data_IF_804885944676
#
_entry.id   IF_804885944676
#
_cell.length_a   1.000
_cell.length_b   1.000
_cell.length_c   1.000
_cell.angle_alpha   90.00
_cell.angle_beta   90.00
_cell.angle_gamma   90.00
#
_symmetry.space_group_name_H-M   'P 1'
#
loop_
_entity.id
_entity.type
_entity.pdbx_description
1 polymer ?
#
# COMPACT_ATOMS: atom_id res chain seq x y z
N UNK A 1 12.22 7.29 9.53
CA UNK A 1 11.95 7.30 8.42
C UNK A 1 10.69 6.42 7.78
N UNK A 2 9.80 7.22 6.89
CA UNK A 2 8.55 6.60 5.96
C UNK A 2 8.81 6.52 4.45
N UNK A 3 8.84 5.49 4.61
CA UNK A 3 8.74 4.75 2.98
C UNK A 3 7.07 4.64 2.53
N UNK A 4 7.03 4.93 1.32
CA UNK A 4 5.70 5.59 0.52
C UNK A 4 5.15 3.71 -0.26
N UNK A 5 4.38 3.07 -0.04
CA UNK A 5 4.42 2.06 -0.93
C UNK A 5 3.18 2.19 -1.72
N UNK A 6 2.44 0.81 -1.09
CA UNK A 6 0.62 1.26 -2.13
C UNK A 6 0.07 -0.38 -1.59
N UNK A 7 -1.24 -0.31 -1.77
CA UNK A 7 -2.10 -1.78 -2.00
C UNK A 7 -1.13 -2.50 -2.83
N UNK A 8 -0.99 -1.85 -3.99
CA UNK A 8 -0.30 -2.72 -5.27
C UNK A 8 0.88 -3.04 -4.83
N UNK A 9 1.86 -2.91 -4.07
CA UNK A 9 2.95 -3.21 -3.57
C UNK A 9 2.81 -4.72 -3.25
N UNK A 10 1.33 -5.06 -3.01
CA UNK A 10 1.29 -6.77 -2.12
C UNK A 10 0.57 -7.05 -3.10
N UNK A 11 -0.79 -6.70 -4.45
CA UNK A 11 -1.53 -7.42 -4.70
C UNK A 11 -1.70 -6.64 -6.59
N UNK A 12 -0.53 -7.15 -7.50
CA UNK A 12 -0.60 -6.17 -8.42
C UNK A 12 -1.69 -6.30 -9.54
N UNK A 13 -1.88 -4.78 -9.87
CA UNK A 13 -2.51 -4.65 -11.18
C UNK A 13 -2.26 -4.77 -12.46
N UNK A 14 -2.57 -5.43 -13.39
CA UNK A 14 -2.27 -5.89 -14.93
C UNK A 14 -2.03 -4.44 -15.62
N UNK A 15 -2.62 -3.63 -15.26
CA UNK A 15 -2.98 -1.98 -15.84
C UNK A 15 -1.65 -1.10 -15.82
N UNK A 16 -1.26 -1.05 -14.75
CA UNK A 16 0.26 -0.67 -14.36
C UNK A 16 1.01 -1.26 -14.07
N UNK A 17 1.74 -2.11 -14.43
CA UNK A 17 3.27 -3.15 -14.26
C UNK A 17 4.43 -2.76 -13.61
N UNK A 18 4.78 -1.19 -14.28
CA UNK A 18 6.07 -0.79 -13.81
C UNK A 18 5.70 -0.19 -12.23
N UNK A 19 4.69 0.64 -11.86
CA UNK A 19 4.39 0.88 -10.51
C UNK A 19 3.86 -0.26 -9.67
N UNK A 20 3.96 -1.48 -9.65
CA UNK A 20 3.30 -2.15 -9.02
C UNK A 20 4.99 -3.32 -8.91
N UNK A 21 5.69 -2.96 -9.71
CA UNK A 21 7.01 -3.51 -9.37
C UNK A 21 7.78 -2.25 -8.46
N UNK A 22 7.62 -1.10 -8.62
CA UNK A 22 8.48 -0.02 -8.25
C UNK A 22 7.62 -0.43 -6.55
N UNK A 23 6.43 -0.34 -6.25
CA UNK A 23 5.97 -0.41 -4.88
C UNK A 23 6.33 -1.74 -4.36
N UNK A 24 6.42 -2.74 -5.05
CA UNK A 24 7.08 -3.78 -4.34
C UNK A 24 8.02 -4.14 -4.04
N UNK A 25 9.35 -3.24 -4.91
CA UNK A 25 10.74 -3.15 -4.32
C UNK A 25 10.81 -2.46 -3.23
N UNK A 26 9.64 -1.11 -3.19
CA UNK A 26 10.07 -0.37 -2.00
C UNK A 26 9.65 -1.31 -0.36
N UNK A 27 8.67 -2.02 -1.04
CA UNK A 27 8.00 -2.73 0.14
C UNK A 27 9.44 -4.12 0.65
N UNK A 28 9.79 -4.39 -0.43
CA UNK A 28 11.02 -5.37 -0.20
C UNK A 28 12.21 -4.78 0.86
N UNK A 29 12.80 -3.49 -0.10
CA UNK A 29 13.62 -2.25 0.41
C UNK A 29 13.33 -2.17 1.96
N UNK A 30 12.07 -1.66 2.46
CA UNK A 30 12.47 -1.41 4.01
C UNK A 30 12.60 -2.27 4.61
N UNK A 31 11.61 -3.93 4.25
CA UNK A 31 12.26 -5.22 5.63
C UNK A 31 13.66 -5.21 5.65
N UNK A 32 14.40 -5.26 4.63
CA UNK A 32 16.26 -5.08 4.95
C UNK A 32 16.85 -4.10 5.24
N UNK A 33 16.47 -2.73 4.92
CA UNK A 33 17.07 -1.34 5.44
C UNK A 33 16.78 -1.52 7.38
N UNK A 34 14.82 -1.88 7.01
CA UNK A 34 14.90 -2.19 8.82
C UNK A 34 16.01 -2.99 9.75
N UNK A 35 16.02 -4.06 9.26
CA UNK A 35 17.04 -5.36 9.93
C UNK A 35 18.52 -4.23 9.79
N UNK A 36 18.87 -3.78 8.69
CA UNK A 36 20.36 -3.42 9.11
C UNK A 36 20.26 -2.05 9.58
N UNK A 37 18.87 -1.42 9.83
CA UNK A 37 19.02 -0.39 11.32
C UNK A 37 18.61 -0.66 12.28
N UNK A 38 18.31 -2.00 12.60
CA UNK A 38 17.87 -2.66 14.16
C UNK A 38 18.99 -2.34 14.97
N UNK A 39 18.58 -1.63 16.11
CA UNK A 39 19.58 -1.47 17.07
C UNK A 39 20.12 0.17 17.14
N UNK A 40 19.77 1.11 15.52
CA UNK A 40 20.24 2.36 15.65
C UNK A 40 18.82 3.33 16.33
N UNK A 41 18.94 4.43 16.39
CA UNK A 41 18.22 5.64 16.74
C UNK A 41 17.13 5.62 15.80
N UNK A 42 17.00 5.34 14.45
CA UNK A 42 16.09 5.44 13.24
C UNK A 42 15.00 4.38 13.23
N UNK A 43 13.42 4.50 13.48
CA UNK A 43 12.89 3.24 12.65
C UNK A 43 12.58 3.82 11.22
N UNK A 44 12.23 2.55 10.53
CA UNK A 44 11.90 2.15 9.01
C UNK A 44 10.10 1.57 9.13
N UNK A 45 9.62 2.67 8.60
CA UNK A 45 7.90 2.48 8.83
C UNK A 45 7.18 2.41 7.24
N UNK A 46 6.83 1.30 7.01
CA UNK A 46 6.12 1.31 5.71
C UNK A 46 4.40 2.02 5.66
N UNK A 47 4.22 3.17 4.87
CA UNK A 47 2.82 2.95 4.60
C UNK A 47 2.45 2.37 3.00
N UNK A 48 1.20 2.25 3.05
CA UNK A 48 0.35 1.61 1.82
C UNK A 48 -1.00 2.05 1.90
N UNK A 49 -0.88 3.16 0.95
CA UNK A 49 -2.04 3.16 0.65
C UNK A 49 -2.69 2.93 -0.27
N UNK A 50 -4.24 2.99 0.15
CA UNK A 50 -5.24 2.16 -0.63
C UNK A 50 -5.75 2.92 -1.82
N UNK A 51 -6.23 2.69 -3.34
CA UNK A 51 -6.80 3.66 -4.15
C UNK A 51 -7.22 5.14 -3.18
N UNK A 52 -7.04 5.84 -4.02
CA UNK A 52 -7.18 7.48 -3.06
C UNK A 52 -7.59 8.98 -4.18
N UNK A 53 -8.16 9.36 -3.43
CA UNK A 53 -8.76 10.01 -4.46
C UNK A 53 -7.71 11.41 -4.41
N UNK A 54 -6.44 11.44 -5.11
CA UNK A 54 -5.83 12.32 -5.38
C UNK A 54 -5.57 12.57 -7.07
N UNK A 55 -4.58 13.49 -7.72
CA UNK A 55 -4.63 13.51 -8.97
C UNK A 55 -3.52 12.91 -9.76
N UNK A 56 -2.87 11.85 -8.63
CA UNK A 56 -1.60 11.24 -8.82
C UNK A 56 -2.21 9.89 -10.67
N UNK A 57 -3.24 9.66 -10.35
CA UNK A 57 -3.57 9.21 -11.74
C UNK A 57 -4.71 9.58 -12.55
N UNK A 58 -4.99 9.45 -14.10
CA UNK A 58 -6.24 9.99 -14.13
C UNK A 58 -7.60 9.36 -13.42
N UNK A 59 -8.54 10.14 -13.34
CA UNK A 59 -10.20 9.92 -12.61
C UNK A 59 -9.58 9.00 -11.13
N UNK A 60 -8.68 9.50 -11.24
CA UNK A 60 -8.94 9.10 -9.55
C UNK A 60 -9.51 9.30 -8.64
N UNK A 61 -9.25 10.82 -8.42
CA UNK A 61 -10.12 12.15 -7.71
C UNK A 61 -11.71 12.10 -8.30
N UNK A 62 -12.39 11.47 -8.99
CA UNK A 62 -13.29 11.00 -9.36
C UNK A 62 -13.87 9.96 -9.68
N UNK A 63 -13.23 8.71 -8.60
CA UNK A 63 -13.61 7.44 -8.54
C UNK A 63 -14.23 7.06 -7.15
N UNK A 64 -15.27 6.40 -7.48
CA UNK A 64 -16.36 6.48 -6.68
C UNK A 64 -16.07 5.47 -5.29
N UNK A 65 -14.96 4.77 -5.84
CA UNK A 65 -14.57 3.26 -5.14
C UNK A 65 -13.22 3.87 -4.45
N UNK A 66 -12.45 5.22 -4.74
CA UNK A 66 -11.79 5.73 -4.46
C UNK A 66 -11.66 6.42 -2.72
N UNK A 67 -11.03 5.99 -1.60
CA UNK A 67 -10.60 6.85 -0.33
C UNK A 67 -10.47 7.85 -0.33
N UNK A 68 -11.50 8.48 -0.02
CA UNK A 68 -11.32 10.32 0.42
C UNK A 68 -9.63 10.55 0.85
N UNK A 69 -8.74 11.75 0.29
CA UNK A 69 -7.59 12.01 1.15
C UNK A 69 -7.69 11.87 2.73
N UNK A 70 -8.53 13.03 3.09
CA UNK A 70 -8.94 13.32 4.17
C UNK A 70 -9.07 11.81 5.10
N UNK A 71 -10.02 11.37 4.87
CA UNK A 71 -10.16 9.51 5.76
C UNK A 71 -9.24 9.11 5.46
N UNK A 72 -8.17 9.07 4.12
CA UNK A 72 -7.14 7.84 4.54
C UNK A 72 -5.71 8.91 5.61
N UNK A 73 -5.88 9.93 5.63
CA UNK A 73 -4.86 11.12 6.55
C UNK A 73 -5.55 10.67 8.07
N UNK A 74 -6.44 10.92 8.19
CA UNK A 74 -7.91 10.93 9.44
C UNK A 74 -7.26 9.42 10.57
N UNK A 75 -7.03 8.23 9.36
CA UNK A 75 -6.85 6.83 9.62
C UNK A 75 -5.37 6.11 9.71
N UNK A 76 -4.49 7.15 9.14
CA UNK A 76 -3.46 7.04 8.82
C UNK A 76 -2.44 7.79 9.89
N UNK A 77 -3.17 8.67 10.42
CA UNK A 77 -2.18 9.55 11.78
C UNK A 77 -1.97 8.64 12.89
N UNK A 78 -3.44 8.12 13.60
CA UNK A 78 -2.67 7.71 14.69
C UNK A 78 -2.38 5.89 14.89
N UNK A 79 -1.93 5.58 13.40
CA UNK A 79 -1.55 4.42 13.06
C UNK A 79 -0.10 4.38 13.41
N UNK A 80 0.34 5.67 12.27
CA UNK A 80 1.91 6.05 12.61
C UNK A 80 2.25 6.20 14.08
N UNK A 81 1.04 7.03 15.02
CA UNK A 81 1.22 7.13 16.49
C UNK A 81 1.63 5.45 17.23
N UNK A 82 1.43 4.56 17.24
CA UNK A 82 1.35 3.29 17.74
C UNK A 82 2.67 2.87 17.37
N UNK A 83 4.38 3.33 16.53
CA UNK A 83 5.26 2.84 16.29
C UNK A 83 5.31 1.45 15.89
N UNK A 84 4.28 0.96 15.00
CA UNK A 84 4.50 -0.45 14.67
C UNK A 84 5.12 -0.05 12.86
N UNK A 85 5.65 -1.42 12.59
CA UNK A 85 6.82 -1.20 11.66
C UNK A 85 5.81 -0.80 10.22
N UNK A 86 4.85 -1.00 10.07
CA UNK A 86 3.27 -0.95 8.80
C UNK A 86 2.24 0.36 9.53
N UNK A 87 2.00 1.01 8.85
CA UNK A 87 0.63 1.78 8.78
C UNK A 87 -0.11 1.77 7.90
N UNK A 88 -0.86 0.77 8.17
CA UNK A 88 -1.89 -0.16 7.15
C UNK A 88 -3.17 0.45 7.49
N UNK A 89 -3.64 1.03 5.96
CA UNK A 89 -5.13 1.72 6.53
C UNK A 89 -5.59 0.37 5.73
N UNK A 90 -7.55 0.09 6.87
CA UNK A 90 -7.97 -0.91 6.50
C UNK A 90 -8.47 -1.03 5.32
N UNK A 91 -8.73 0.02 4.08
CA UNK A 91 -9.01 -0.51 3.04
C UNK A 91 -7.45 -1.13 2.34
N UNK A 92 -6.27 -1.30 2.80
CA UNK A 92 -5.12 -2.04 2.43
C UNK A 92 -4.93 -3.04 2.68
N UNK A 93 -5.28 -3.48 4.11
CA UNK A 93 -5.68 -4.24 4.62
C UNK A 93 -5.63 -5.58 4.07
N UNK A 94 -6.63 -5.98 3.77
CA UNK A 94 -6.60 -7.46 2.74
C UNK A 94 -6.00 -7.50 1.28
N UNK A 95 -5.60 -6.50 0.74
CA UNK A 95 -4.24 -6.41 -0.06
C UNK A 95 -2.59 -7.01 0.79
N UNK A 96 -2.52 -6.74 1.86
CA UNK A 96 -1.65 -6.71 2.90
C UNK A 96 -1.61 -8.42 2.85
N UNK A 97 -2.69 -9.00 3.26
CA UNK A 97 -2.71 -9.91 3.73
C UNK A 97 -3.32 -11.61 2.96
N UNK A 98 -3.28 -10.48 1.82
CA UNK A 98 -4.26 -11.34 0.72
C UNK A 98 -3.33 -13.00 0.17
N UNK A 99 -1.84 -13.08 0.36
CA UNK A 99 -0.94 -14.15 0.42
C UNK A 99 -1.93 -14.97 1.79
N UNK A 100 -1.64 -14.74 2.38
CA UNK A 100 -1.70 -15.04 4.19
C UNK A 100 -3.33 -16.24 4.06
N UNK A 101 -4.19 -15.20 3.44
CA UNK A 101 -5.28 -15.67 3.46
C UNK A 101 -6.02 -16.29 2.63
N UNK A 102 -4.93 -17.05 1.50
CA UNK A 102 -5.10 -17.78 -0.05
C UNK A 102 -5.89 -16.64 -1.22
N UNK A 103 -6.08 -15.54 -0.76
CA UNK A 103 -7.18 -14.83 -1.77
C UNK A 103 -6.22 -13.95 -2.98
N UNK A 104 -4.51 -14.37 -2.82
CA UNK A 104 -4.02 -13.39 -3.81
C UNK A 104 -4.40 -13.57 -5.33
N UNK A 105 -4.23 -14.58 -5.36
CA UNK A 105 -4.37 -15.21 -7.28
C UNK A 105 -5.91 -14.77 -7.61
N UNK A 106 -6.88 -15.00 -6.72
CA UNK A 106 -8.29 -14.15 -7.12
C UNK A 106 -8.53 -13.01 -7.43
N UNK A 107 -7.90 -12.08 -6.40
CA UNK A 107 -7.58 -10.80 -6.49
C UNK A 107 -6.97 -9.95 -7.27
N UNK A 108 -5.96 -10.56 -7.60
CA UNK A 108 -4.91 -9.94 -9.04
C UNK A 108 -5.26 -10.08 -10.30
N UNK A 109 -6.74 -11.25 -10.38
CA UNK A 109 -7.35 -11.80 -11.64
C UNK A 109 -8.50 -10.78 -11.76
N UNK A 110 -9.34 -10.45 -10.26
CA UNK A 110 -10.22 -9.37 -10.71
C UNK A 110 -10.08 -7.99 -10.57
N UNK A 111 -8.57 -7.47 -10.34
CA UNK A 111 -8.47 -6.20 -10.54
C UNK A 111 -8.06 -5.92 -12.23
N UNK A 112 -7.56 -7.39 -12.59
CA UNK A 112 -7.16 -7.08 -14.40
C UNK A 112 -8.36 -6.64 -14.77
N UNK A 113 -9.74 -7.10 -14.59
CA UNK A 113 -11.17 -7.69 -14.99
C UNK A 113 -11.87 -6.02 -14.99
N UNK A 114 -11.56 -5.56 -14.00
CA UNK A 114 -11.63 -3.89 -13.46
C UNK A 114 -11.27 -3.27 -14.64
N UNK A 115 -10.55 -3.37 -15.43
CA UNK A 115 -9.73 -2.33 -16.74
C UNK A 115 -10.19 -2.37 -18.47
N UNK A 116 -11.40 -3.53 -18.37
CA UNK A 116 -12.25 -4.02 -19.64
C UNK A 116 -13.71 -3.23 -19.36
#
# INVERSE_FOLDING_TARGET
MINVSSSLAFVPDASVPPFCATKAAVHSYRISLREQLRGNLVAVIEVAPPLTKTDLMPREADNSDATPLGDFIDELMPLLDRGDDEAIAAATRPFRDAEREGQYDEMVRSLAQATT
#
